data_IF_061239719721
#
_entry.id   IF_061239719721
#
_cell.length_a   1.000
_cell.length_b   1.000
_cell.length_c   1.000
_cell.angle_alpha   90.00
_cell.angle_beta   90.00
_cell.angle_gamma   90.00
#
_symmetry.space_group_name_H-M   'P 1'
#
loop_
_entity.id
_entity.type
_entity.pdbx_description
1 polymer ?
#
# COMPACT_ATOMS: atom_id res chain seq x y z
N UNK A 1 1.32 21.48 24.38
CA UNK A 1 0.86 20.81 23.12
C UNK A 1 -0.55 21.71 23.16
N UNK A 2 -0.72 22.41 21.99
CA UNK A 2 -1.92 23.06 21.82
C UNK A 2 -2.54 22.20 20.86
N UNK A 3 -3.46 21.68 20.78
CA UNK A 3 -4.65 21.28 19.71
C UNK A 3 -5.44 21.81 19.25
N UNK A 4 -5.30 22.21 17.87
CA UNK A 4 -7.01 23.07 17.07
C UNK A 4 -7.49 21.86 16.19
N UNK A 5 -9.19 21.52 16.85
CA UNK A 5 -9.91 20.56 15.52
C UNK A 5 -10.36 21.54 14.69
N UNK A 6 -10.12 21.83 13.57
CA UNK A 6 -11.28 21.59 12.06
C UNK A 6 -11.67 20.75 12.00
N UNK A 7 -12.52 20.55 11.05
CA UNK A 7 -13.43 19.74 10.42
C UNK A 7 -12.35 18.21 9.61
N UNK A 8 -11.56 19.00 8.84
CA UNK A 8 -10.52 17.73 7.88
C UNK A 8 -9.19 17.74 8.79
N UNK A 9 -8.72 18.66 9.55
CA UNK A 9 -7.67 18.27 9.80
C UNK A 9 -7.07 18.71 11.53
N UNK A 10 -6.21 17.98 11.52
CA UNK A 10 -5.60 18.47 13.34
C UNK A 10 -4.72 19.18 13.22
N UNK A 11 -4.54 20.39 13.93
CA UNK A 11 -3.18 21.20 13.72
C UNK A 11 -2.87 21.03 15.24
N UNK A 12 -1.51 21.06 15.42
CA UNK A 12 -1.24 20.52 16.61
C UNK A 12 0.98 20.97 16.56
N UNK A 13 0.86 22.04 17.44
CA UNK A 13 2.35 22.32 18.03
C UNK A 13 3.24 21.55 18.67
N UNK A 14 3.54 21.34 18.17
CA UNK A 14 5.21 20.30 19.27
C UNK A 14 5.97 21.55 19.17
N UNK A 15 6.25 21.21 20.43
CA UNK A 15 7.75 22.19 20.87
C UNK A 15 8.80 20.87 20.72
N UNK A 16 9.57 21.37 19.72
CA UNK A 16 10.76 20.54 19.77
C UNK A 16 11.71 21.18 19.89
N UNK A 17 12.70 21.34 21.13
CA UNK A 17 13.98 21.95 21.59
C UNK A 17 14.29 22.83 22.42
N UNK A 18 14.95 23.40 23.23
CA UNK A 18 14.69 24.44 23.59
C UNK A 18 15.98 25.42 23.65
N UNK A 19 16.04 25.42 21.92
CA UNK A 19 16.75 27.05 21.41
C UNK A 19 16.20 27.50 20.19
N UNK A 20 15.18 28.54 20.10
CA UNK A 20 14.97 29.21 19.52
C UNK A 20 13.16 29.14 19.59
N UNK A 21 12.46 29.91 19.28
CA UNK A 21 11.06 30.15 19.22
C UNK A 21 10.81 29.93 17.71
N UNK A 22 10.97 28.68 17.63
CA UNK A 22 10.60 27.87 16.39
C UNK A 22 9.26 27.11 16.41
N UNK A 23 8.41 27.15 16.52
CA UNK A 23 6.99 26.58 16.25
C UNK A 23 6.56 26.20 15.26
N UNK A 24 7.07 24.45 14.84
CA UNK A 24 6.53 24.04 13.89
C UNK A 24 4.94 23.25 13.95
N UNK A 25 4.50 24.06 12.75
CA UNK A 25 3.16 23.22 12.95
C UNK A 25 3.36 22.14 11.73
N UNK A 26 2.68 21.19 12.76
CA UNK A 26 2.45 20.06 11.66
C UNK A 26 0.72 19.57 11.34
N UNK A 27 0.82 19.73 10.22
CA UNK A 27 -0.21 18.91 9.33
C UNK A 27 -1.05 17.47 9.18
N UNK A 28 -1.85 17.28 10.08
CA UNK A 28 -2.22 15.54 9.91
C UNK A 28 -3.79 15.51 9.48
N UNK A 29 -3.63 14.92 8.11
CA UNK A 29 -5.01 15.16 7.52
C UNK A 29 -5.54 13.81 8.07
N UNK A 30 -7.06 13.81 8.32
CA UNK A 30 -8.01 13.03 9.15
C UNK A 30 -8.37 11.88 7.78
N UNK A 31 -7.76 10.88 8.15
CA UNK A 31 -8.24 9.54 7.47
C UNK A 31 -9.91 9.82 8.17
N UNK A 32 -10.39 9.44 6.61
CA UNK A 32 -11.85 9.10 6.97
C UNK A 32 -12.70 7.84 7.42
N UNK A 33 -12.27 7.60 8.58
CA UNK A 33 -12.34 6.38 9.40
C UNK A 33 -14.11 6.36 9.55
N UNK A 34 -14.33 5.32 9.59
CA UNK A 34 -16.13 4.90 9.90
C UNK A 34 -16.41 5.41 11.14
N UNK A 35 -15.57 5.91 12.42
CA UNK A 35 -15.91 5.91 13.09
C UNK A 35 -16.96 7.19 14.21
N UNK A 36 -18.06 6.52 14.68
CA UNK A 36 -18.90 8.04 14.01
C UNK A 36 -18.89 8.65 15.93
N UNK A 37 -17.96 8.83 16.44
CA UNK A 37 -17.75 9.21 17.79
C UNK A 37 -16.41 10.00 17.89
N UNK A 38 -16.39 11.28 17.99
CA UNK A 38 -14.98 11.98 18.24
C UNK A 38 -14.33 11.74 19.40
N UNK A 39 -15.19 11.40 20.62
CA UNK A 39 -14.79 11.27 21.96
C UNK A 39 -14.21 10.06 21.95
N UNK A 40 -14.56 9.09 21.56
CA UNK A 40 -13.34 7.63 21.02
C UNK A 40 -12.32 7.73 20.38
N UNK A 41 -12.10 8.91 19.34
CA UNK A 41 -10.74 8.80 18.88
C UNK A 41 -9.85 9.87 20.17
N UNK A 42 -10.33 10.45 20.61
CA UNK A 42 -9.28 11.38 21.54
C UNK A 42 -8.72 10.37 22.38
N UNK A 43 -9.39 9.41 22.55
CA UNK A 43 -9.11 8.50 23.98
C UNK A 43 -7.91 7.33 23.39
N UNK A 44 -8.05 6.88 22.22
CA UNK A 44 -7.13 5.82 21.60
C UNK A 44 -6.17 6.45 20.91
N UNK A 45 -5.96 7.84 20.24
CA UNK A 45 -4.68 8.20 19.67
C UNK A 45 -3.25 8.00 20.37
N UNK A 46 -3.62 7.88 21.86
CA UNK A 46 -1.65 7.37 22.22
C UNK A 46 -1.72 5.82 22.24
N UNK A 47 -2.96 5.23 22.10
CA UNK A 47 -3.11 3.74 21.18
C UNK A 47 -2.84 3.85 20.03
N UNK A 48 -3.50 4.21 19.19
CA UNK A 48 -3.31 4.29 17.85
C UNK A 48 -1.85 4.60 17.13
N UNK A 49 -1.27 5.15 18.18
CA UNK A 49 0.27 5.56 17.88
C UNK A 49 0.92 4.51 17.95
N UNK A 50 0.98 3.90 18.72
CA UNK A 50 1.78 2.17 18.81
C UNK A 50 1.73 1.14 18.24
N UNK A 51 0.38 0.86 17.35
CA UNK A 51 -0.39 -0.16 16.38
C UNK A 51 0.35 0.63 14.97
N UNK A 52 0.93 1.57 14.70
CA UNK A 52 1.21 1.74 13.67
C UNK A 52 3.08 2.03 13.46
N UNK A 53 3.55 1.03 14.34
CA UNK A 53 4.90 1.20 14.40
C UNK A 53 5.31 -0.21 13.89
N UNK A 54 4.90 -1.05 13.14
CA UNK A 54 4.87 -1.80 11.87
C UNK A 54 5.80 -0.88 11.11
N UNK A 55 7.22 -1.10 11.42
CA UNK A 55 7.93 -0.50 10.11
C UNK A 55 7.35 -0.79 8.05
N UNK A 56 6.65 0.45 7.90
CA UNK A 56 6.13 0.17 6.74
C UNK A 56 7.78 0.20 5.52
N UNK A 57 8.35 -1.09 5.54
CA UNK A 57 9.01 -0.95 5.07
C UNK A 57 8.21 -1.38 3.27
N UNK A 58 8.85 -0.10 2.95
CA UNK A 58 8.70 -0.08 1.52
C UNK A 58 9.73 -0.75 0.63
N UNK A 59 9.44 -1.89 0.89
CA UNK A 59 9.75 -3.07 -0.28
C UNK A 59 9.23 -3.23 -1.53
N UNK A 60 9.61 -2.21 -2.23
CA UNK A 60 9.08 -2.42 -4.43
C UNK A 60 9.61 -4.09 -4.57
N UNK A 61 8.93 -4.50 -6.06
CA UNK A 61 9.56 -5.39 -6.38
C UNK A 61 11.20 -5.23 -6.79
N UNK A 62 12.04 -6.07 -7.22
CA UNK A 62 13.55 -5.57 -7.23
C UNK A 62 13.20 -5.75 -9.12
N UNK A 63 14.52 -4.67 -9.26
CA UNK A 63 14.97 -4.43 -10.36
C UNK A 63 15.27 -6.24 -11.33
N UNK A 64 14.64 -6.17 -12.87
CA UNK A 64 14.83 -7.68 -13.05
C UNK A 64 15.75 -7.53 -14.54
N UNK A 65 17.03 -7.88 -14.42
CA UNK A 65 18.07 -7.24 -15.28
C UNK A 65 17.54 -7.93 -16.73
N UNK A 66 16.62 -8.98 -16.88
CA UNK A 66 15.53 -9.61 -18.04
C UNK A 66 14.89 -8.48 -19.05
N UNK A 67 14.43 -7.31 -18.29
CA UNK A 67 13.73 -6.24 -18.86
C UNK A 67 14.53 -4.90 -18.50
N UNK A 68 15.68 -4.54 -19.18
CA UNK A 68 16.53 -3.21 -19.33
C UNK A 68 15.88 -2.23 -19.98
N UNK A 69 15.01 -2.15 -20.50
CA UNK A 69 13.89 -1.21 -21.20
C UNK A 69 13.05 -0.78 -20.11
N UNK A 70 12.67 0.58 -20.84
CA UNK A 70 11.83 1.77 -19.95
C UNK A 70 10.11 0.92 -20.02
N UNK A 71 10.12 0.88 -20.97
CA UNK A 71 8.89 -0.41 -21.08
C UNK A 71 8.70 -1.24 -20.03
N UNK A 72 7.79 -1.22 -18.91
CA UNK A 72 7.52 -2.18 -17.95
C UNK A 72 6.58 -3.17 -18.24
N UNK A 73 5.50 -3.39 -19.61
CA UNK A 73 4.44 -4.12 -19.98
C UNK A 73 4.61 -5.32 -19.62
N UNK A 74 5.92 -5.60 -20.55
CA UNK A 74 6.51 -7.16 -20.20
C UNK A 74 6.36 -7.70 -19.39
N UNK A 75 7.74 -6.98 -18.49
CA UNK A 75 7.27 -7.47 -16.73
C UNK A 75 6.30 -7.38 -16.04
N UNK A 76 5.43 -6.10 -16.29
CA UNK A 76 4.04 -6.55 -15.55
C UNK A 76 3.57 -7.40 -15.91
N UNK A 77 3.26 -8.37 -17.19
CA UNK A 77 2.46 -9.42 -17.97
C UNK A 77 3.31 -10.74 -17.20
N UNK A 78 5.06 -10.65 -16.97
CA UNK A 78 5.29 -12.33 -16.75
C UNK A 78 4.78 -11.86 -15.44
N UNK A 79 5.06 -11.03 -14.61
CA UNK A 79 4.85 -11.54 -12.91
C UNK A 79 3.04 -12.02 -12.73
N UNK A 80 3.08 -11.38 -13.31
CA UNK A 80 0.74 -11.87 -13.24
C UNK A 80 0.79 -13.45 -13.60
N UNK A 81 1.52 -13.96 -14.64
CA UNK A 81 1.56 -15.02 -15.39
C UNK A 81 2.20 -15.67 -13.97
N UNK A 82 2.99 -15.29 -13.84
CA UNK A 82 4.10 -16.16 -12.65
C UNK A 82 3.10 -16.78 -11.17
N UNK A 83 2.74 -15.65 -11.21
CA UNK A 83 1.64 -16.06 -9.52
C UNK A 83 0.68 -16.94 -10.17
N UNK A 84 -0.10 -16.79 -11.01
CA UNK A 84 -1.50 -17.38 -11.40
C UNK A 84 -0.96 -19.19 -11.91
N UNK A 85 0.44 -19.56 -12.34
CA UNK A 85 1.25 -20.63 -12.31
C UNK A 85 1.67 -21.04 -10.88
N UNK A 86 2.01 -20.48 -10.11
CA UNK A 86 2.50 -20.68 -8.90
C UNK A 86 0.88 -21.42 -7.62
N UNK A 87 -0.11 -20.87 -8.20
CA UNK A 87 -0.85 -20.71 -7.73
C UNK A 87 -1.34 -22.36 -8.60
N UNK A 88 -1.44 -22.69 -9.30
CA UNK A 88 -1.69 -23.80 -10.30
C UNK A 88 -1.04 -24.48 -9.54
N UNK A 89 0.39 -24.69 -9.24
CA UNK A 89 0.95 -25.93 -9.17
C UNK A 89 1.58 -26.00 -8.07
N UNK A 90 1.43 -24.89 -6.63
CA UNK A 90 1.66 -25.06 -5.23
C UNK A 90 0.23 -24.68 -4.41
N UNK A 91 -0.50 -24.65 -5.10
CA UNK A 91 -1.87 -24.51 -4.24
C UNK A 91 -1.81 -22.76 -3.39
N UNK A 92 -2.85 -22.15 -2.54
CA UNK A 92 -2.71 -21.11 -1.95
C UNK A 92 -1.65 -20.78 -0.84
N UNK A 93 -1.46 -22.33 -0.47
CA UNK A 93 -0.57 -21.74 1.12
C UNK A 93 0.69 -21.62 0.45
N UNK A 94 1.38 -21.51 -0.51
CA UNK A 94 3.06 -21.25 -0.51
C UNK A 94 3.01 -19.59 -0.22
N UNK A 95 3.97 -19.63 1.30
CA UNK A 95 4.64 -18.21 1.02
C UNK A 95 5.19 -17.70 -0.04
N UNK A 96 5.41 -18.60 -1.13
CA UNK A 96 6.36 -17.82 -2.20
C UNK A 96 5.29 -17.02 -3.56
N UNK A 97 3.95 -17.63 -3.29
CA UNK A 97 2.91 -17.08 -4.51
C UNK A 97 3.28 -15.44 -3.71
N UNK A 98 2.79 -15.52 -2.83
CA UNK A 98 2.47 -14.36 -1.68
C UNK A 98 3.50 -12.90 -2.53
N UNK A 99 4.76 -13.77 -2.64
CA UNK A 99 5.82 -12.26 -3.18
C UNK A 99 5.49 -12.01 -4.27
N UNK A 100 4.89 -12.79 -5.61
CA UNK A 100 4.70 -12.54 -6.86
C UNK A 100 3.47 -11.78 -6.67
N UNK A 101 2.44 -12.05 -5.74
CA UNK A 101 1.16 -11.31 -6.00
C UNK A 101 1.47 -9.52 -5.43
N UNK A 102 2.40 -9.52 -4.39
CA UNK A 102 2.92 -7.70 -4.38
C UNK A 102 3.85 -7.10 -5.57
N UNK A 103 4.43 -7.91 -6.50
CA UNK A 103 5.52 -7.84 -7.39
C UNK A 103 3.93 -7.29 -8.48
N UNK A 104 3.18 -8.11 -8.83
CA UNK A 104 2.20 -7.57 -9.70
C UNK A 104 1.46 -6.36 -9.61
N UNK A 105 1.19 -6.45 -8.32
CA UNK A 105 0.57 -5.19 -8.05
C UNK A 105 1.35 -3.67 -7.56
N UNK A 106 2.21 -3.90 -7.47
CA UNK A 106 3.14 -2.55 -8.22
C UNK A 106 3.93 -2.33 -9.29
N UNK A 107 3.73 -3.37 -10.33
CA UNK A 107 4.12 -3.19 -11.61
C UNK A 107 2.90 -2.73 -12.56
N UNK A 108 2.26 -3.32 -12.51
CA UNK A 108 0.87 -2.76 -12.69
C UNK A 108 -0.22 -1.96 -12.81
N UNK A 109 -0.99 -1.38 -14.07
CA UNK A 109 -1.46 -0.82 -13.49
C UNK A 109 -3.27 -1.40 -13.31
N UNK A 110 -3.79 -1.36 -12.51
CA UNK A 110 -5.12 -1.82 -11.99
C UNK A 110 -5.94 -2.04 -12.80
N UNK A 111 -6.25 -1.08 -13.82
CA UNK A 111 -7.14 -1.66 -15.32
C UNK A 111 -6.84 -2.63 -15.59
N UNK A 112 -5.46 -3.00 -16.26
CA UNK A 112 -4.86 -3.96 -16.82
C UNK A 112 -5.03 -5.54 -15.95
N UNK A 113 -4.83 -5.71 -14.76
CA UNK A 113 -5.34 -6.88 -13.78
C UNK A 113 -6.76 -6.92 -14.05
N UNK A 114 -7.43 -5.99 -13.48
CA UNK A 114 -9.16 -6.19 -13.98
C UNK A 114 -9.88 -6.97 -15.42
N UNK A 115 -8.87 -6.20 -16.17
CA UNK A 115 -9.37 -6.69 -17.78
C UNK A 115 -8.88 -8.32 -17.67
N UNK A 116 -7.74 -8.31 -17.33
CA UNK A 116 -6.92 -10.11 -17.48
C UNK A 116 -7.31 -11.20 -16.49
N UNK A 117 -8.31 -10.88 -15.47
CA UNK A 117 -9.21 -11.54 -14.50
C UNK A 117 -10.80 -11.64 -14.96
N UNK A 118 -11.02 -10.69 -15.57
CA UNK A 118 -12.24 -11.27 -16.73
C UNK A 118 -12.07 -11.99 -17.82
N UNK A 119 -10.90 -12.01 -18.54
CA UNK A 119 -10.59 -12.61 -19.59
C UNK A 119 -10.41 -14.56 -18.94
N UNK A 120 -9.65 -14.28 -17.65
CA UNK A 120 -9.97 -15.51 -17.32
C UNK A 120 -10.81 -16.15 -16.77
N UNK A 121 -11.57 -15.37 -16.26
CA UNK A 121 -13.25 -15.70 -15.64
C UNK A 121 -13.85 -16.51 -16.85
N UNK A 122 -13.62 -15.85 -18.16
CA UNK A 122 -14.26 -16.16 -19.65
C UNK A 122 -13.37 -17.11 -19.77
N UNK A 123 -12.16 -17.29 -20.06
CA UNK A 123 -11.11 -18.38 -19.97
C UNK A 123 -10.50 -18.08 -21.87
N UNK A 124 -11.26 -17.08 -21.58
CA UNK A 124 -10.75 -16.25 -23.43
C UNK A 124 -8.83 -15.48 -23.21
N UNK A 125 -8.57 -16.04 -21.97
CA UNK A 125 -6.71 -15.77 -21.77
C UNK A 125 -6.05 -16.01 -22.40
N UNK A 126 -4.99 -14.92 -23.61
CA UNK A 126 -4.40 -15.49 -24.77
C UNK A 126 -3.00 -15.71 -23.74
N UNK A 127 -2.65 -15.52 -22.53
CA UNK A 127 -1.20 -16.28 -22.02
C UNK A 127 -1.23 -17.40 -21.36
N UNK A 128 -0.22 -18.54 -21.62
CA UNK A 128 -0.01 -19.60 -21.08
C UNK A 128 -0.19 -19.24 -19.15
N UNK A 129 -1.15 -19.74 -18.56
CA UNK A 129 -1.61 -20.14 -17.47
C UNK A 129 -1.10 -21.40 -16.79
#
# INVERSE_FOLDING_TARGET
>A
IIILFDNVACFYWQWNEPERNNWSLFFKPILKSPIKDQNLVLLLCPFIGSIMADAIELKTAPADFRFPTTNQTRHCFTRYIEFHRCLAAKGEESNQCEKFAKYYRSLCPGEWIDKWNEQRENGTFPGPL
#
